data_IF_454326529136
#
_entry.id   IF_454326529136
#
_cell.length_a   1.000
_cell.length_b   1.000
_cell.length_c   1.000
_cell.angle_alpha   90.00
_cell.angle_beta   90.00
_cell.angle_gamma   90.00
#
_symmetry.space_group_name_H-M   'P 1'
#
loop_
_entity.id
_entity.type
_entity.pdbx_description
1 polymer ?
#
# COMPACT_ATOMS: atom_id res chain seq x y z
N UNK A 1 -34.26 38.60 31.33
CA UNK A 1 -33.09 38.30 30.57
C UNK A 1 -32.08 38.51 31.13
N UNK A 2 -31.56 38.81 32.04
CA UNK A 2 -30.03 39.28 32.56
C UNK A 2 -29.75 38.31 33.53
N UNK A 3 -30.73 37.26 33.78
CA UNK A 3 -30.86 35.76 34.49
C UNK A 3 -30.07 34.74 33.28
N UNK A 4 -30.41 34.85 32.06
CA UNK A 4 -29.93 33.45 30.78
C UNK A 4 -28.68 34.65 30.22
N UNK A 5 -28.84 35.81 30.23
CA UNK A 5 -27.54 36.03 29.90
C UNK A 5 -26.26 36.07 29.96
N UNK A 6 -25.90 35.81 31.34
CA UNK A 6 -24.89 35.55 32.64
C UNK A 6 -24.59 34.17 32.19
N UNK A 7 -25.07 33.35 32.17
CA UNK A 7 -24.93 31.76 31.99
C UNK A 7 -24.27 31.88 30.41
N UNK A 8 -24.65 32.42 29.85
CA UNK A 8 -24.55 32.42 28.16
C UNK A 8 -23.20 32.86 28.29
N UNK A 9 -23.05 34.48 28.77
CA UNK A 9 -21.59 34.30 28.72
C UNK A 9 -20.36 34.10 29.44
N UNK A 10 -20.35 33.37 30.19
CA UNK A 10 -20.25 32.42 31.20
C UNK A 10 -19.55 31.24 30.12
N UNK A 11 -20.29 30.49 29.54
CA UNK A 11 -20.31 29.71 28.39
C UNK A 11 -19.60 29.85 27.40
N UNK A 12 -19.38 30.98 26.38
CA UNK A 12 -18.69 31.78 25.97
C UNK A 12 -17.25 31.94 26.27
N UNK A 13 -17.29 32.61 26.92
CA UNK A 13 -15.62 32.34 27.53
C UNK A 13 -14.99 31.45 27.85
N UNK A 14 -15.52 30.20 28.56
CA UNK A 14 -15.24 29.13 28.54
C UNK A 14 -14.54 28.54 27.25
N UNK A 15 -15.84 28.46 26.57
CA UNK A 15 -15.36 28.27 25.05
C UNK A 15 -14.16 28.60 24.10
N UNK A 16 -14.05 29.58 24.38
CA UNK A 16 -13.28 30.57 23.63
C UNK A 16 -11.83 30.42 24.28
N UNK A 17 -11.49 30.38 25.50
CA UNK A 17 -10.61 29.59 26.15
C UNK A 17 -10.18 28.63 25.85
N UNK A 18 -11.10 27.15 26.11
CA UNK A 18 -10.87 25.93 25.48
C UNK A 18 -10.60 25.84 24.05
N UNK A 19 -11.11 26.33 22.85
CA UNK A 19 -10.61 26.70 21.43
C UNK A 19 -9.67 27.61 21.14
N UNK A 20 -8.81 28.49 22.14
CA UNK A 20 -7.87 28.99 22.25
C UNK A 20 -6.83 27.94 22.45
N UNK A 21 -7.22 27.31 23.80
CA UNK A 21 -6.30 25.90 24.12
C UNK A 21 -5.90 25.48 23.23
N UNK A 22 -6.80 24.45 22.66
CA UNK A 22 -6.80 23.30 21.80
C UNK A 22 -6.55 23.93 20.48
N UNK A 23 -6.45 24.53 19.95
CA UNK A 23 -5.97 25.26 19.06
C UNK A 23 -4.21 25.34 18.64
N UNK A 24 -4.06 25.84 20.10
CA UNK A 24 -2.25 26.47 20.82
C UNK A 24 -2.05 24.94 20.65
N UNK A 25 -2.41 23.65 21.12
CA UNK A 25 -1.92 22.49 21.00
C UNK A 25 -1.64 21.79 20.36
N UNK A 26 -2.79 21.96 19.24
CA UNK A 26 -2.79 21.30 18.10
C UNK A 26 -1.78 22.09 16.95
N UNK A 27 -1.30 23.74 16.72
CA UNK A 27 -0.68 23.87 16.33
C UNK A 27 0.99 23.48 16.59
N UNK A 28 1.28 22.98 17.83
CA UNK A 28 2.42 22.40 18.04
C UNK A 28 2.40 21.20 17.48
N UNK A 29 1.70 20.49 17.82
CA UNK A 29 1.65 18.85 17.83
C UNK A 29 1.38 18.61 15.99
N UNK A 30 0.62 18.91 15.73
CA UNK A 30 0.38 19.06 14.22
C UNK A 30 1.38 18.86 13.15
N UNK A 31 2.90 19.75 13.36
CA UNK A 31 4.26 19.22 12.70
C UNK A 31 4.65 18.54 13.16
N UNK A 32 4.91 17.83 14.39
CA UNK A 32 4.86 16.73 14.46
C UNK A 32 4.65 15.35 14.31
N UNK A 33 3.27 15.22 13.99
CA UNK A 33 2.66 14.38 14.25
C UNK A 33 2.75 14.20 12.46
N UNK A 34 3.26 15.12 11.22
CA UNK A 34 3.31 14.96 9.97
C UNK A 34 4.74 14.47 10.00
N UNK A 35 5.57 14.94 10.56
CA UNK A 35 7.17 14.57 10.32
C UNK A 35 7.02 13.19 11.34
N UNK A 36 6.65 12.73 12.03
CA UNK A 36 6.41 11.44 12.21
C UNK A 36 5.59 10.49 11.11
N UNK A 37 4.51 10.92 10.69
CA UNK A 37 4.09 10.20 9.48
C UNK A 37 4.53 9.79 8.21
N UNK A 38 5.47 10.66 8.05
CA UNK A 38 6.63 10.84 7.09
C UNK A 38 7.77 9.75 7.07
N UNK A 39 8.29 9.78 8.39
CA UNK A 39 9.23 8.76 8.98
C UNK A 39 8.54 7.57 8.63
N UNK A 40 7.78 7.23 9.28
CA UNK A 40 6.86 5.99 9.38
C UNK A 40 6.68 5.44 7.81
N UNK A 41 5.88 6.74 7.13
CA UNK A 41 5.73 5.89 5.88
C UNK A 41 7.45 5.79 4.72
N UNK A 42 8.47 6.40 4.63
CA UNK A 42 10.17 6.27 4.33
C UNK A 42 10.12 4.67 4.75
N UNK A 43 10.00 4.46 6.28
CA UNK A 43 10.66 3.40 6.66
C UNK A 43 9.77 2.05 6.34
N UNK A 44 8.41 2.51 6.25
CA UNK A 44 7.70 1.50 5.21
C UNK A 44 8.09 1.20 3.87
N UNK A 45 8.77 1.98 3.28
CA UNK A 45 8.77 1.96 1.82
C UNK A 45 10.05 0.93 1.38
N UNK A 46 10.92 1.61 3.08
CA UNK A 46 12.62 0.64 2.44
C UNK A 46 12.11 -0.74 2.81
N UNK A 47 11.11 -1.03 3.55
CA UNK A 47 10.92 -2.33 5.07
C UNK A 47 10.32 -3.32 3.74
N UNK A 48 9.14 -2.64 3.03
CA UNK A 48 8.44 -3.32 2.05
C UNK A 48 9.19 -3.65 0.50
N UNK A 49 10.33 -2.97 0.10
CA UNK A 49 11.27 -2.94 -0.98
C UNK A 49 13.05 -3.08 -0.65
N UNK A 50 13.30 -4.51 0.91
CA UNK A 50 14.69 -4.24 1.10
C UNK A 50 16.13 -4.38 0.05
N UNK A 51 15.02 -4.61 -1.41
CA UNK A 51 16.15 -4.86 -2.19
C UNK A 51 16.69 -3.62 -2.59
N UNK A 52 16.02 -2.49 -2.65
CA UNK A 52 16.06 -1.86 -3.17
C UNK A 52 16.88 -0.77 -2.30
N UNK A 53 18.31 0.44 -3.13
CA UNK A 53 19.14 1.07 -2.12
C UNK A 53 18.59 2.86 -2.53
N UNK A 54 18.04 3.04 -4.03
CA UNK A 54 17.47 4.20 -4.36
C UNK A 54 16.21 3.75 -4.64
N UNK A 55 14.97 4.88 -4.20
CA UNK A 55 13.64 5.09 -4.71
C UNK A 55 13.84 6.58 -5.62
N UNK A 56 12.55 6.22 -6.55
CA UNK A 56 12.46 6.99 -7.59
C UNK A 56 10.82 7.65 -7.41
N UNK A 57 10.45 8.32 -7.08
CA UNK A 57 9.12 8.86 -7.22
C UNK A 57 8.95 9.30 -8.49
N UNK A 58 7.62 8.27 -9.62
CA UNK A 58 7.21 8.97 -10.91
C UNK A 58 5.35 9.07 -10.38
N UNK A 59 5.22 9.36 -11.37
CA UNK A 59 3.34 9.15 -11.91
C UNK A 59 3.08 8.92 -12.67
N UNK A 60 2.22 8.19 -12.45
CA UNK A 60 1.66 7.44 -14.16
C UNK A 60 -0.16 7.65 -14.18
N UNK A 61 -0.61 8.31 -15.28
CA UNK A 61 -2.14 8.84 -15.19
C UNK A 61 -2.88 8.50 -13.69
N UNK A 62 -2.17 9.77 -13.30
CA UNK A 62 -2.63 10.20 -11.44
C UNK A 62 -2.25 9.35 -10.47
N UNK A 63 -1.71 8.51 -10.93
CA UNK A 63 -1.14 7.32 -9.92
C UNK A 63 0.15 7.44 -9.51
N UNK A 64 0.41 7.93 -8.35
CA UNK A 64 1.69 7.94 -7.44
C UNK A 64 2.27 6.81 -6.93
N UNK A 65 3.63 6.40 -7.73
CA UNK A 65 4.66 5.03 -7.37
C UNK A 65 5.65 5.85 -6.92
N UNK A 66 6.24 4.96 -6.46
CA UNK A 66 8.08 4.91 -6.41
C UNK A 66 8.23 3.74 -7.14
N UNK A 67 9.53 3.95 -8.15
CA UNK A 67 10.10 3.06 -8.06
C UNK A 67 11.54 2.37 -7.47
N UNK A 68 11.48 1.20 -7.31
CA UNK A 68 13.09 1.03 -6.25
C UNK A 68 14.29 0.33 -6.95
N UNK A 69 14.93 0.66 -6.82
CA UNK A 69 16.31 0.24 -7.81
C UNK A 69 17.54 -0.30 -6.51
N UNK A 70 18.50 -1.26 -7.58
CA UNK A 70 19.16 -2.04 -6.48
C UNK A 70 20.87 -1.50 -6.75
N UNK A 71 20.86 -0.27 -7.58
CA UNK A 71 21.77 0.47 -7.85
C UNK A 71 21.82 1.71 -7.91
N UNK A 72 22.81 2.69 -7.48
CA UNK A 72 22.80 3.92 -7.32
C UNK A 72 22.09 4.74 -8.70
N UNK A 73 22.61 4.36 -9.56
CA UNK A 73 22.75 4.59 -11.07
C UNK A 73 21.80 4.86 -11.71
N UNK A 74 20.42 3.66 -10.77
CA UNK A 74 19.57 3.87 -11.30
C UNK A 74 18.60 2.94 -12.46
N UNK A 75 20.01 1.67 -12.66
CA UNK A 75 19.51 0.89 -13.88
C UNK A 75 19.15 -0.34 -13.80
N UNK A 76 19.21 -0.57 -12.92
CA UNK A 76 18.29 -2.33 -12.14
C UNK A 76 17.35 -1.85 -11.23
N UNK A 77 15.99 -1.73 -11.91
CA UNK A 77 15.05 -1.88 -11.12
C UNK A 77 14.62 -2.89 -10.64
N UNK A 78 14.19 -3.50 -9.23
CA UNK A 78 13.75 -4.61 -8.37
C UNK A 78 12.55 -4.43 -8.30
N UNK A 79 11.69 -3.43 -7.89
CA UNK A 79 10.39 -3.21 -7.59
C UNK A 79 9.45 -1.50 -7.80
N UNK A 80 8.69 -1.67 -7.60
CA UNK A 80 7.38 -0.84 -7.47
C UNK A 80 6.83 -0.55 -5.78
N UNK A 81 6.28 0.45 -5.37
CA UNK A 81 5.93 1.09 -4.05
C UNK A 81 4.51 1.85 -4.79
N UNK A 82 3.52 1.48 -4.48
CA UNK A 82 2.56 2.28 -4.00
C UNK A 82 1.50 2.45 -2.91
N UNK A 83 1.07 3.31 -2.48
CA UNK A 83 0.20 3.61 -1.49
C UNK A 83 -1.16 3.07 -1.95
N UNK A 84 -1.83 2.35 -1.45
CA UNK A 84 -3.11 1.72 -1.37
C UNK A 84 -4.40 2.36 -0.43
N UNK A 85 -5.33 2.88 -0.15
CA UNK A 85 -6.31 3.23 0.38
C UNK A 85 -7.32 2.61 0.27
N UNK A 86 -7.79 2.27 1.58
CA UNK A 86 -8.86 1.44 1.86
C UNK A 86 -9.93 2.12 2.78
N UNK A 87 -11.55 2.24 2.45
CA UNK A 87 -12.51 2.48 3.51
C UNK A 87 -12.70 1.25 4.61
N UNK A 88 -11.93 1.93 5.15
CA UNK A 88 -12.20 0.66 6.85
C UNK A 88 -13.46 0.72 7.72
N UNK A 89 -13.97 0.30 8.97
CA UNK A 89 -14.76 0.51 9.48
C UNK A 89 -14.92 1.78 9.72
N UNK A 90 -14.05 2.71 10.75
CA UNK A 90 -14.06 4.01 11.16
C UNK A 90 -12.59 4.84 10.57
N UNK A 91 -12.33 4.51 9.50
CA UNK A 91 -11.31 5.38 9.18
C UNK A 91 -10.77 4.82 7.39
N UNK A 92 -10.17 5.76 6.65
CA UNK A 92 -9.44 5.05 5.37
C UNK A 92 -8.21 4.92 6.33
N UNK A 93 -8.05 3.64 6.22
CA UNK A 93 -6.88 2.43 6.01
C UNK A 93 -5.94 2.57 5.07
N UNK A 94 -4.47 3.78 5.08
CA UNK A 94 -3.72 3.84 4.42
C UNK A 94 -2.61 2.57 3.84
N UNK A 95 -1.98 1.91 3.02
CA UNK A 95 -1.15 0.73 3.17
C UNK A 95 -0.26 1.17 2.03
N UNK A 96 0.84 0.69 2.49
CA UNK A 96 2.50 0.73 1.62
C UNK A 96 2.32 -0.73 0.81
N UNK A 97 2.42 -0.46 -0.48
CA UNK A 97 2.31 -1.66 -1.04
C UNK A 97 4.01 -2.06 -1.83
N UNK A 98 4.29 -3.15 -1.48
CA UNK A 98 5.79 -3.39 -2.27
C UNK A 98 5.33 -4.41 -3.45
N UNK A 99 5.58 -4.10 -4.36
CA UNK A 99 5.52 -5.08 -5.98
C UNK A 99 6.39 -5.23 -6.57
N UNK A 100 7.11 -6.61 -6.43
CA UNK A 100 8.05 -6.80 -7.84
C UNK A 100 7.76 -6.70 -9.11
N UNK A 101 8.92 -7.19 -10.10
CA UNK A 101 8.53 -5.97 -11.49
C UNK A 101 7.37 -6.90 -12.02
N UNK A 102 7.11 -7.98 -11.71
CA UNK A 102 5.85 -9.25 -11.96
C UNK A 102 4.50 -8.64 -11.84
N UNK A 103 4.30 -7.50 -10.66
CA UNK A 103 3.21 -7.30 -9.76
C UNK A 103 3.07 -8.65 -9.28
N UNK A 104 4.00 -9.52 -8.07
CA UNK A 104 3.17 -9.66 -7.47
C UNK A 104 3.94 -9.05 -6.47
N UNK A 105 2.80 -9.41 -4.55
CA UNK A 105 3.23 -8.56 -4.04
C UNK A 105 4.56 -8.93 -3.20
N UNK A 106 5.34 -8.61 -2.53
CA UNK A 106 6.89 -8.70 -2.01
C UNK A 106 6.16 -8.75 -0.46
N UNK A 107 5.47 -7.74 -0.12
CA UNK A 107 5.17 -7.10 1.40
C UNK A 107 4.12 -6.05 1.22
N UNK A 108 3.56 -5.85 2.32
CA UNK A 108 2.46 -4.35 2.56
C UNK A 108 2.83 -4.56 4.32
N UNK A 109 2.84 -3.24 4.68
CA UNK A 109 3.14 -2.36 5.63
C UNK A 109 1.68 -1.38 5.90
N UNK A 110 0.80 -1.21 6.77
CA UNK A 110 -0.35 -0.61 7.24
C UNK A 110 0.05 1.11 8.03
N UNK A 111 1.03 2.08 7.38
CA UNK A 111 1.37 3.12 8.20
C UNK A 111 0.44 3.74 8.72
N UNK A 112 -1.32 3.74 8.42
CA UNK A 112 -2.10 4.71 8.82
C UNK A 112 -3.42 3.65 9.55
N UNK A 113 -3.95 3.94 10.51
CA UNK A 113 -5.72 3.00 10.59
C UNK A 113 -6.03 3.59 11.90
N UNK A 114 -7.30 4.24 12.14
CA UNK A 114 -8.11 4.26 13.23
C UNK A 114 -9.39 4.15 13.58
N UNK A 115 -9.10 2.28 13.83
CA UNK A 115 -10.31 1.60 13.61
C UNK A 115 -10.14 0.78 15.16
N UNK A 116 -11.73 0.06 15.13
CA UNK A 116 -12.11 -0.21 16.60
C UNK A 116 -10.80 -0.62 17.51
N UNK A 117 -10.71 -0.47 18.71
CA UNK A 117 -9.54 -1.30 19.58
C UNK A 117 -9.74 -2.49 19.86
N UNK A 118 -9.24 -3.31 19.78
CA UNK A 118 -9.46 -5.11 19.93
C UNK A 118 -10.56 -5.73 18.51
N UNK A 119 -10.41 -5.02 17.67
CA UNK A 119 -10.96 -5.04 16.59
C UNK A 119 -10.40 -5.22 15.39
N UNK A 120 -10.32 -3.87 14.81
CA UNK A 120 -9.84 -3.80 13.57
C UNK A 120 -8.34 -3.06 13.14
N UNK A 121 -7.84 -2.59 14.56
CA UNK A 121 -6.67 -2.51 15.24
C UNK A 121 -5.77 -3.51 14.90
N UNK A 122 -6.28 -4.78 15.03
CA UNK A 122 -5.46 -6.18 15.11
C UNK A 122 -5.03 -6.49 13.93
N UNK A 123 -5.34 -5.49 12.54
CA UNK A 123 -4.78 -5.48 11.23
C UNK A 123 -2.90 -5.23 11.31
N UNK A 124 -2.61 -4.58 12.57
CA UNK A 124 -1.44 -3.98 13.01
C UNK A 124 -0.70 -4.91 14.18
N UNK A 125 -1.44 -5.76 14.14
CA UNK A 125 -0.96 -6.98 15.38
C UNK A 125 0.25 -8.01 15.17
N UNK A 126 1.25 -7.74 16.29
CA UNK A 126 2.02 -8.52 16.10
C UNK A 126 1.60 -9.85 17.15
N UNK A 127 1.81 -10.62 16.70
CA UNK A 127 1.42 -12.03 17.40
C UNK A 127 2.69 -12.29 18.85
N UNK A 128 2.42 -13.21 20.04
CA UNK A 128 3.55 -13.27 20.81
C UNK A 128 4.39 -13.50 20.39
N UNK A 129 4.81 -13.93 19.60
CA UNK A 129 5.80 -15.00 18.89
C UNK A 129 6.22 -14.75 17.49
N UNK A 130 5.33 -13.71 16.65
CA UNK A 130 5.98 -12.73 15.69
C UNK A 130 7.15 -11.58 15.63
N UNK A 131 7.64 -11.94 14.81
CA UNK A 131 8.38 -10.47 14.61
C UNK A 131 7.40 -9.64 13.57
N UNK A 132 6.72 -9.43 12.59
CA UNK A 132 5.86 -9.12 12.13
C UNK A 132 4.76 -8.82 11.86
N UNK A 133 3.44 -7.77 11.63
CA UNK A 133 1.83 -7.86 12.11
C UNK A 133 1.17 -9.37 11.36
N UNK A 134 0.48 -9.85 11.50
CA UNK A 134 0.47 -11.43 11.68
C UNK A 134 -0.65 -11.35 10.28
N UNK A 135 -1.34 -9.92 10.08
CA UNK A 135 -2.73 -9.97 9.09
C UNK A 135 -1.57 -9.70 7.72
N UNK A 136 -0.92 -8.95 7.78
CA UNK A 136 0.41 -8.11 6.80
C UNK A 136 1.30 -9.48 6.27
N UNK A 137 2.11 -10.18 6.61
CA UNK A 137 2.80 -11.28 6.27
C UNK A 137 2.28 -11.87 5.55
N UNK A 138 0.41 -12.06 5.19
CA UNK A 138 -0.21 -13.03 4.35
C UNK A 138 0.13 -12.83 2.90
N UNK A 139 0.39 -11.39 2.75
CA UNK A 139 -0.13 -10.89 1.58
C UNK A 139 1.51 -11.20 0.52
N UNK A 140 2.48 -11.63 1.33
CA UNK A 140 3.79 -12.15 0.72
C UNK A 140 3.56 -12.99 -0.35
N UNK A 141 4.03 -12.80 -1.79
CA UNK A 141 3.99 -13.60 -3.12
C UNK A 141 2.93 -13.84 -3.18
N UNK A 142 1.64 -13.09 -2.73
CA UNK A 142 0.02 -13.08 -3.59
C UNK A 142 0.35 -12.23 -4.66
N UNK A 143 -0.69 -12.65 -5.94
CA UNK A 143 -0.49 -12.32 -7.31
C UNK A 143 -2.32 -11.49 -6.64
N UNK A 144 -2.35 -9.90 -7.36
CA UNK A 144 -3.27 -9.06 -7.25
C UNK A 144 -4.11 -9.68 -7.18
N UNK A 145 -4.96 -10.37 -8.98
CA UNK A 145 -6.04 -10.98 -9.10
C UNK A 145 -6.81 -11.76 -8.47
N UNK A 146 -6.25 -12.17 -7.60
CA UNK A 146 -6.92 -13.54 -6.83
C UNK A 146 -7.03 -13.03 -5.61
N UNK A 147 -6.64 -11.71 -4.77
CA UNK A 147 -6.44 -11.50 -3.48
C UNK A 147 -8.03 -11.05 -3.03
N UNK A 148 -8.38 -12.01 -2.43
CA UNK A 148 -9.42 -11.84 -1.01
C UNK A 148 -9.40 -12.55 0.37
N UNK A 149 -10.39 -12.27 0.77
CA UNK A 149 -9.97 -12.79 2.36
C UNK A 149 -11.24 -13.79 2.42
N UNK A 150 -11.19 -14.66 3.17
CA UNK A 150 -11.44 -16.05 3.21
C UNK A 150 -13.35 -15.89 3.48
N UNK A 151 -13.70 -14.93 3.77
CA UNK A 151 -15.08 -15.12 4.12
C UNK A 151 -15.62 -14.82 2.58
N UNK A 152 -14.59 -14.35 1.15
CA UNK A 152 -15.07 -14.11 0.35
C UNK A 152 -14.66 -15.09 -0.70
N UNK A 153 -14.15 -16.12 -0.04
CA UNK A 153 -13.16 -16.98 -0.60
C UNK A 153 -11.87 -17.44 -1.15
N UNK A 154 -10.98 -16.33 -0.83
CA UNK A 154 -9.56 -15.83 -0.83
C UNK A 154 -8.72 -17.11 0.04
N UNK A 155 -7.87 -16.49 -0.10
CA UNK A 155 -6.56 -17.06 0.96
C UNK A 155 -6.27 -16.18 1.97
N UNK A 156 -7.01 -14.52 2.15
CA UNK A 156 -6.41 -14.04 3.44
C UNK A 156 -7.33 -14.31 4.45
N UNK A 157 -6.67 -14.64 5.32
CA UNK A 157 -7.19 -15.11 6.72
C UNK A 157 -8.07 -13.81 7.28
N UNK A 158 -9.24 -13.48 7.42
CA UNK A 158 -10.27 -12.54 7.92
C UNK A 158 -10.06 -11.98 8.93
N UNK A 159 -9.35 -10.67 9.69
CA UNK A 159 -9.43 -10.51 11.32
C UNK A 159 -10.99 -10.86 12.01
N UNK A 160 -10.49 -11.71 12.70
CA UNK A 160 -12.06 -11.99 13.67
C UNK A 160 -12.62 -10.93 14.19
N UNK A 161 -14.03 -10.39 13.56
CA UNK A 161 -15.16 -9.81 13.80
C UNK A 161 -14.70 -8.38 14.05
N UNK A 162 -13.86 -8.64 12.59
CA UNK A 162 -13.65 -7.25 11.90
C UNK A 162 -13.34 -7.51 9.79
N UNK A 163 -13.97 -8.16 9.36
CA UNK A 163 -14.21 -8.27 8.44
C UNK A 163 -14.46 -7.04 7.52
N UNK A 164 -15.00 -5.99 7.85
CA UNK A 164 -14.71 -4.65 6.84
C UNK A 164 -13.94 -4.23 6.53
N UNK A 165 -12.70 -4.06 7.53
CA UNK A 165 -11.22 -3.80 7.98
C UNK A 165 -10.36 -4.40 7.04
N UNK A 166 -10.53 -6.15 7.32
CA UNK A 166 -10.07 -6.80 6.21
C UNK A 166 -10.12 -6.86 5.08
N UNK A 167 -11.71 -6.67 4.55
CA UNK A 167 -11.63 -6.46 3.13
C UNK A 167 -11.24 -5.06 2.37
N UNK A 168 -11.00 -4.24 3.37
CA UNK A 168 -10.79 -3.01 2.81
C UNK A 168 -9.44 -2.94 2.80
N UNK A 169 -8.49 -3.58 3.61
CA UNK A 169 -7.17 -3.43 3.10
C UNK A 169 -6.85 -4.89 2.11
N UNK A 170 -7.50 -5.43 1.79
CA UNK A 170 -7.27 -6.68 1.06
C UNK A 170 -7.99 -6.11 -0.77
N UNK A 171 -8.86 -5.24 -0.67
CA UNK A 171 -9.20 -4.99 -1.69
C UNK A 171 -8.35 -3.87 -2.37
N UNK A 172 -8.15 -2.94 -1.04
CA UNK A 172 -7.43 -1.98 -1.63
C UNK A 172 -5.94 -1.79 -1.99
N UNK A 173 -5.61 -3.03 -1.89
CA UNK A 173 -4.00 -3.56 -2.28
C UNK A 173 -4.45 -4.14 -3.17
N UNK A 174 -5.11 -5.56 -3.83
CA UNK A 174 -5.61 -5.61 -4.92
C UNK A 174 -5.70 -4.27 -5.87
N UNK A 175 -6.26 -3.83 -5.57
CA UNK A 175 -6.86 -2.29 -6.56
C UNK A 175 -5.95 -1.42 -7.18
N UNK A 176 -5.18 -1.23 -6.30
CA UNK A 176 -4.02 -0.11 -6.19
C UNK A 176 -2.68 -1.10 -7.01
N UNK A 177 -2.44 -2.22 -6.26
CA UNK A 177 -1.73 -3.20 -7.49
C UNK A 177 -2.03 -3.54 -8.94
N UNK A 178 -3.24 -3.67 -9.35
CA UNK A 178 -3.91 -3.55 -10.71
C UNK A 178 -3.84 -2.38 -11.39
N UNK A 179 -4.10 -1.40 -10.20
CA UNK A 179 -4.29 0.26 -11.26
C UNK A 179 -2.96 0.72 -11.79
N UNK A 180 -1.91 0.57 -10.76
CA UNK A 180 -0.33 0.33 -11.18
C UNK A 180 -0.51 -0.66 -12.32
N UNK A 181 -0.06 -1.65 -12.57
CA UNK A 181 0.19 -2.75 -13.50
C UNK A 181 -0.83 -2.24 -15.07
N UNK A 182 -1.88 -1.81 -14.89
CA UNK A 182 -2.79 -1.48 -16.22
C UNK A 182 -2.00 -0.03 -16.48
N UNK A 183 -1.86 0.94 -15.81
CA UNK A 183 -1.18 1.73 -16.16
C UNK A 183 0.22 2.14 -16.67
N UNK A 184 1.18 1.56 -16.09
CA UNK A 184 2.61 0.53 -16.53
C UNK A 184 2.34 0.13 -17.62
N UNK A 185 1.55 -0.50 -18.09
CA UNK A 185 1.53 -1.62 -19.06
C UNK A 185 0.71 -0.62 -20.61
N UNK A 186 0.29 0.36 -20.58
CA UNK A 186 -0.73 1.31 -21.27
C UNK A 186 0.84 2.72 -21.47
N UNK A 187 1.55 2.74 -20.67
CA UNK A 187 2.96 3.34 -20.65
C UNK A 187 4.11 2.63 -21.73
N UNK A 188 3.82 1.81 -21.19
CA UNK A 188 4.91 0.99 -22.70
C UNK A 188 4.45 1.19 -23.71
N UNK A 189 4.65 1.98 -24.89
CA UNK A 189 3.80 1.64 -26.30
C UNK A 189 3.67 0.53 -26.77
N UNK A 190 2.64 -0.37 -27.61
CA UNK A 190 2.77 -1.15 -28.13
C UNK A 190 3.46 -1.25 -29.41
N UNK A 191 4.93 -1.35 -29.51
CA UNK A 191 5.95 -1.11 -30.62
C UNK A 191 6.87 -1.77 -30.32
N UNK A 192 7.16 -2.77 -29.52
CA UNK A 192 7.80 -4.11 -29.75
C UNK A 192 6.94 -5.62 -29.74
N UNK A 193 6.82 -6.68 -30.63
CA UNK A 193 6.78 -7.31 -30.86
C UNK A 193 7.57 -8.18 -29.89
N UNK A 194 6.84 -9.05 -29.16
CA UNK A 194 7.77 -10.23 -29.00
C UNK A 194 7.76 -11.12 -29.57
N UNK A 195 9.55 -10.46 -29.81
CA UNK A 195 10.26 -11.67 -31.18
C UNK A 195 11.73 -11.93 -30.45
N UNK A 196 11.75 -12.08 -29.17
CA UNK A 196 12.75 -12.60 -28.53
C UNK A 196 12.58 -14.50 -28.84
N UNK A 197 11.44 -14.91 -28.68
CA UNK A 197 11.18 -16.56 -28.38
C UNK A 197 11.60 -17.31 -29.55
N UNK A 198 12.04 -16.56 -30.62
CA UNK A 198 12.38 -17.31 -31.56
C UNK A 198 13.11 -17.54 -32.32
N UNK A 199 14.51 -17.61 -31.52
CA UNK A 199 16.30 -17.91 -31.94
C UNK A 199 16.58 -18.70 -31.18
N UNK A 200 15.61 -19.95 -30.27
CA UNK A 200 15.62 -20.80 -29.36
C UNK A 200 15.67 -22.44 -29.94
N UNK A 201 15.45 -21.93 -31.46
CA UNK A 201 15.16 -23.37 -31.47
C UNK A 201 15.83 -23.89 -32.81
N UNK A 202 17.25 -24.68 -32.76
CA UNK A 202 18.44 -25.14 -33.92
C UNK A 202 17.41 -25.88 -35.05
N UNK A 203 17.79 -25.47 -36.16
CA UNK A 203 16.18 -25.66 -37.38
C UNK A 203 17.24 -27.36 -37.73
N UNK A 204 16.20 -28.10 -37.43
CA UNK A 204 16.39 -29.46 -37.92
C UNK A 204 16.64 -29.38 -39.05
N UNK A 205 17.70 -29.52 -40.49
CA UNK A 205 17.28 -29.86 -41.56
C UNK A 205 17.08 -31.18 -42.24
N UNK A 206 16.00 -30.97 -42.96
CA UNK A 206 15.45 -31.82 -43.10
C UNK A 206 15.48 -32.07 -44.58
N UNK A 207 16.65 -32.78 -45.58
CA UNK A 207 16.75 -33.20 -46.94
C UNK A 207 16.57 -34.38 -46.73
N UNK A 208 15.46 -34.99 -47.44
CA UNK A 208 14.88 -35.86 -48.06
C UNK A 208 16.07 -35.78 -49.50
N UNK A 209 16.10 -36.56 -50.13
CA UNK A 209 15.66 -37.96 -50.23
C UNK A 209 16.20 -38.75 -51.71
N UNK A 210 16.60 -39.78 -52.43
CA UNK A 210 16.56 -40.32 -53.14
C UNK A 210 17.66 -40.28 -54.67
N UNK A 211 18.55 -41.11 -54.42
CA UNK A 211 18.57 -42.07 -56.08
C UNK A 211 19.81 -42.45 -55.67
N UNK A 212 19.52 -43.99 -56.53
CA UNK A 212 19.99 -45.11 -56.77
C UNK A 212 20.96 -46.02 -55.72
#
# INVERSE_FOLDING_TARGET
>A
MKSILRPGLILMVYGIIAGLSLGYINSITAPKIAAQEEAARMAAIEEVLPEAVVFDPDTVEEIEYITGYSDEEMTEPVGYVITAYGNGFSSTIRTVVGLKLDFTISAIEIVYQSETPGLGDRAVETKENGEEPWFEVQFDGKEYGNLKVDKDGGAIESITGATITSRAVTNSVANAAEALAEALETRRPASIPDTLTELAEPKAETEGGDTK
#
